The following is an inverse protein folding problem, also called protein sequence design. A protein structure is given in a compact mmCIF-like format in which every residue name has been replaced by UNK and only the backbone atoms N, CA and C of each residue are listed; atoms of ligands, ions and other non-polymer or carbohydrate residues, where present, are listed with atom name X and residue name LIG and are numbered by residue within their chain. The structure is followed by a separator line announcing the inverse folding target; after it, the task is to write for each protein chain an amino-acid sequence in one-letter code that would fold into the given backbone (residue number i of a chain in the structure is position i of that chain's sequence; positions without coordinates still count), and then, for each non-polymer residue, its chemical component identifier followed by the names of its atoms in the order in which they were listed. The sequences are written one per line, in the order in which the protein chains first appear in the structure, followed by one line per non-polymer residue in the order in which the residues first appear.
data_IF_142542207182
#
_entry.id   IF_142542207182
#
_cell.length_a   1.000
_cell.length_b   1.000
_cell.length_c   1.000
_cell.angle_alpha   90.00
_cell.angle_beta   90.00
_cell.angle_gamma   90.00
#
_symmetry.space_group_name_H-M   'P 1'
#
loop_
_entity.id
_entity.type
_entity.pdbx_description
1 polymer ?
#
# COMPACT_ATOMS: atom_id res chain seq x y z
N UNK A 1 -16.65 -24.34 -3.72
CA UNK A 1 -17.51 -23.06 -4.29
C UNK A 1 -18.59 -23.63 -5.43
N UNK A 2 -19.68 -24.13 -5.47
CA UNK A 2 -20.45 -24.31 -6.60
C UNK A 2 -21.48 -23.00 -7.10
N UNK A 3 -20.73 -22.31 -8.15
CA UNK A 3 -21.12 -21.15 -8.75
C UNK A 3 -22.60 -21.57 -9.79
N UNK A 4 -23.39 -21.30 -8.94
CA UNK A 4 -25.16 -21.64 -10.54
C UNK A 4 -25.27 -20.55 -10.88
N UNK A 5 -25.32 -20.80 -12.59
CA UNK A 5 -24.81 -19.85 -13.85
C UNK A 5 -26.51 -19.19 -13.57
N UNK A 6 -25.83 -18.13 -13.77
CA UNK A 6 -27.18 -16.84 -14.28
C UNK A 6 -27.54 -17.17 -16.04
N UNK A 7 -28.96 -17.24 -15.43
CA UNK A 7 -29.51 -17.93 -17.28
C UNK A 7 -29.78 -16.66 -18.04
N UNK A 8 -28.40 -17.12 -19.22
CA UNK A 8 -28.80 -16.00 -20.12
C UNK A 8 -29.61 -16.54 -21.19
N UNK A 9 -30.09 -15.59 -21.82
CA UNK A 9 -31.50 -15.65 -23.47
C UNK A 9 -30.85 -16.41 -24.32
N UNK A 10 -30.84 -17.81 -24.54
CA UNK A 10 -30.64 -18.17 -26.08
C UNK A 10 -30.86 -17.40 -26.94
N UNK A 11 -29.91 -17.10 -28.10
CA UNK A 11 -30.33 -16.05 -29.20
C UNK A 11 -30.28 -17.39 -30.04
N UNK A 12 -30.88 -17.84 -31.57
CA UNK A 12 -31.27 -18.86 -32.07
C UNK A 12 -30.54 -19.03 -33.09
N UNK A 13 -29.69 -20.24 -33.75
CA UNK A 13 -29.07 -20.84 -34.73
C UNK A 13 -27.86 -20.41 -35.26
N UNK A 14 -26.47 -21.15 -34.52
CA UNK A 14 -25.35 -20.93 -34.87
C UNK A 14 -24.71 -22.15 -33.84
N UNK A 15 -23.62 -22.86 -34.80
CA UNK A 15 -22.89 -23.42 -33.36
C UNK A 15 -22.49 -22.53 -31.96
N UNK A 16 -23.09 -23.38 -30.53
CA UNK A 16 -23.08 -22.74 -30.02
C UNK A 16 -21.14 -22.81 -29.10
N UNK A 17 -20.91 -21.05 -29.85
CA UNK A 17 -19.08 -21.29 -29.71
C UNK A 17 -18.94 -20.31 -27.93
N UNK A 18 -18.60 -21.52 -27.31
CA UNK A 18 -18.19 -20.43 -25.39
C UNK A 18 -17.93 -19.55 -26.04
N UNK A 19 -18.55 -18.94 -24.96
CA UNK A 19 -17.94 -17.31 -24.20
C UNK A 19 -16.77 -17.55 -24.07
N UNK A 20 -15.71 -16.43 -24.07
CA UNK A 20 -14.33 -17.05 -23.64
C UNK A 20 -13.81 -17.12 -22.35
N UNK A 21 -15.04 -16.64 -21.56
CA UNK A 21 -14.98 -16.93 -19.98
C UNK A 21 -15.27 -18.59 -19.74
N UNK A 22 -16.02 -19.59 -20.59
CA UNK A 22 -16.36 -20.66 -20.75
C UNK A 22 -15.41 -21.52 -21.02
N UNK A 23 -14.58 -20.76 -22.28
CA UNK A 23 -13.66 -21.96 -23.15
C UNK A 23 -12.56 -21.61 -22.23
N UNK A 24 -11.74 -20.11 -21.18
CA UNK A 24 -10.98 -20.32 -19.89
C UNK A 24 -11.40 -21.21 -19.00
N UNK A 25 -12.38 -20.83 -18.82
CA UNK A 25 -12.65 -22.51 -17.32
C UNK A 25 -12.42 -23.83 -17.51
N UNK A 26 -13.15 -24.39 -18.99
CA UNK A 26 -12.84 -25.66 -19.52
C UNK A 26 -11.21 -25.85 -19.41
N UNK A 27 -10.78 -24.80 -20.15
CA UNK A 27 -8.92 -25.23 -20.46
C UNK A 27 -8.76 -25.33 -18.98
N UNK A 28 -9.24 -24.37 -17.94
CA UNK A 28 -8.55 -24.69 -16.52
C UNK A 28 -8.59 -26.15 -16.19
N UNK A 29 -9.78 -26.83 -16.59
CA UNK A 29 -9.87 -28.18 -16.43
C UNK A 29 -9.10 -29.18 -16.69
N UNK A 30 -8.38 -28.68 -17.81
CA UNK A 30 -7.53 -29.86 -18.34
C UNK A 30 -6.36 -29.83 -18.10
N UNK A 31 -5.77 -28.86 -16.71
CA UNK A 31 -4.68 -28.67 -15.94
C UNK A 31 -4.07 -29.78 -15.58
N UNK A 32 -2.56 -30.23 -15.05
CA UNK A 32 -2.20 -30.93 -14.31
C UNK A 32 -2.94 -31.07 -12.78
N UNK A 33 -3.66 -32.27 -12.33
CA UNK A 33 -4.12 -32.02 -10.71
C UNK A 33 -3.09 -32.13 -9.57
N UNK A 34 -3.23 -31.43 -8.84
CA UNK A 34 -2.03 -31.54 -7.94
C UNK A 34 -2.27 -32.46 -6.83
N UNK A 35 -1.51 -32.71 -5.88
CA UNK A 35 -2.56 -33.27 -4.52
C UNK A 35 -2.91 -32.80 -3.90
N UNK A 36 -3.82 -33.17 -3.58
CA UNK A 36 -5.12 -32.42 -2.90
C UNK A 36 -6.63 -32.09 -3.67
N UNK A 37 -6.12 -32.48 -5.36
CA UNK A 37 -7.34 -32.55 -6.01
C UNK A 37 -7.76 -30.79 -6.89
N UNK A 38 -6.67 -30.00 -6.60
CA UNK A 38 -7.02 -28.66 -7.40
C UNK A 38 -6.18 -28.72 -8.34
N UNK A 39 -6.23 -27.73 -9.19
CA UNK A 39 -5.32 -28.11 -10.80
C UNK A 39 -4.72 -26.90 -10.10
N UNK A 40 -3.00 -27.23 -11.38
CA UNK A 40 -2.20 -26.78 -11.06
C UNK A 40 -2.22 -25.05 -12.05
N UNK A 41 -1.98 -24.34 -11.61
CA UNK A 41 -2.58 -23.01 -12.30
C UNK A 41 -1.34 -21.99 -11.76
N UNK A 42 0.04 -22.32 -11.99
CA UNK A 42 1.15 -21.88 -11.73
C UNK A 42 1.62 -21.19 -13.18
N UNK A 43 2.12 -20.21 -12.28
CA UNK A 43 2.77 -19.44 -14.05
C UNK A 43 3.35 -20.23 -15.27
N UNK A 44 4.04 -21.11 -14.98
CA UNK A 44 4.72 -21.82 -16.12
C UNK A 44 3.91 -22.77 -16.30
N UNK A 45 2.59 -23.67 -15.50
CA UNK A 45 2.02 -24.64 -15.85
C UNK A 45 1.14 -23.68 -17.02
N UNK A 46 0.87 -22.51 -16.76
CA UNK A 46 -0.48 -21.77 -17.61
C UNK A 46 0.55 -21.41 -19.20
N UNK A 47 1.54 -20.75 -18.79
CA UNK A 47 2.44 -20.28 -19.82
C UNK A 47 3.12 -21.57 -21.09
N UNK A 48 3.14 -23.01 -20.45
CA UNK A 48 3.61 -23.88 -20.91
C UNK A 48 2.51 -24.78 -21.54
N UNK A 49 0.76 -24.69 -21.06
CA UNK A 49 -0.18 -24.85 -21.62
C UNK A 49 -0.70 -24.28 -22.91
N UNK A 50 -0.80 -25.80 -24.00
CA UNK A 50 -2.04 -25.47 -25.00
C UNK A 50 -3.08 -25.17 -24.86
N UNK A 51 -4.04 -25.70 -23.65
CA UNK A 51 -4.90 -25.05 -24.23
C UNK A 51 -5.57 -23.85 -23.99
N UNK A 52 -4.99 -22.96 -23.81
CA UNK A 52 -5.46 -21.59 -23.68
C UNK A 52 -5.36 -21.41 -25.37
N UNK A 53 -6.16 -21.20 -26.00
CA UNK A 53 -6.48 -20.72 -27.56
C UNK A 53 -6.94 -19.49 -27.52
N UNK A 54 -7.12 -18.81 -28.93
CA UNK A 54 -7.64 -17.53 -28.91
C UNK A 54 -9.19 -17.58 -28.66
N UNK A 55 -9.89 -18.48 -28.63
CA UNK A 55 -11.34 -18.17 -28.14
C UNK A 55 -11.14 -18.34 -26.67
N UNK A 56 -10.32 -18.57 -25.75
CA UNK A 56 -9.96 -18.58 -24.26
C UNK A 56 -9.91 -16.94 -24.42
N UNK A 57 -9.64 -16.03 -25.24
CA UNK A 57 -9.45 -14.57 -25.07
C UNK A 57 -9.87 -14.01 -25.06
N UNK A 58 -10.53 -12.85 -24.46
CA UNK A 58 -11.01 -11.74 -24.67
C UNK A 58 -10.38 -10.82 -26.39
N UNK A 59 -11.40 -9.55 -27.06
CA UNK A 59 -10.73 -9.29 -27.94
C UNK A 59 -9.63 -8.64 -27.35
N UNK A 60 -8.53 -8.37 -28.02
CA UNK A 60 -7.52 -7.24 -27.45
C UNK A 60 -8.06 -5.99 -27.60
N UNK A 61 -8.09 -5.29 -25.78
CA UNK A 61 -8.28 -4.12 -26.05
C UNK A 61 -8.15 -2.75 -27.29
N UNK A 62 -8.44 -2.04 -27.05
CA UNK A 62 -7.70 -1.18 -28.13
C UNK A 62 -6.85 0.36 -27.43
N UNK A 63 -5.90 -0.05 -27.23
CA UNK A 63 -4.55 0.98 -26.49
C UNK A 63 -4.57 2.28 -27.33
N UNK A 64 -3.95 2.90 -26.06
CA UNK A 64 -4.29 4.05 -26.61
C UNK A 64 -2.37 4.32 -27.39
N UNK A 65 -2.42 4.88 -27.97
CA UNK A 65 -0.87 4.88 -29.04
C UNK A 65 0.01 5.65 -27.97
N UNK A 66 0.94 5.05 -27.37
CA UNK A 66 2.16 6.10 -26.90
C UNK A 66 3.37 6.73 -27.64
N UNK A 67 3.60 7.35 -27.40
CA UNK A 67 4.23 8.49 -28.12
C UNK A 67 5.28 9.10 -26.74
N UNK A 68 6.93 9.06 -27.45
CA UNK A 68 7.83 9.41 -26.63
C UNK A 68 7.34 10.59 -25.77
N UNK A 69 6.95 11.67 -25.83
CA UNK A 69 6.79 12.53 -24.92
C UNK A 69 5.60 12.29 -23.51
N UNK A 70 5.12 10.95 -23.45
CA UNK A 70 3.88 10.62 -22.84
C UNK A 70 5.47 9.94 -21.36
N UNK A 71 6.17 8.97 -22.38
CA UNK A 71 7.25 8.74 -21.20
C UNK A 71 8.21 9.54 -20.59
N UNK A 72 8.50 11.12 -21.51
CA UNK A 72 9.29 11.95 -20.80
C UNK A 72 8.56 12.76 -19.98
N UNK A 73 7.26 12.75 -20.01
CA UNK A 73 6.34 13.66 -19.16
C UNK A 73 6.03 12.62 -17.92
N UNK A 74 6.24 11.55 -18.18
CA UNK A 74 5.80 10.28 -16.79
C UNK A 74 6.84 10.23 -15.73
N UNK A 75 8.12 10.37 -16.74
CA UNK A 75 9.39 10.15 -16.43
C UNK A 75 9.92 11.15 -15.12
N UNK A 76 9.02 12.30 -14.93
CA UNK A 76 9.48 13.62 -14.86
C UNK A 76 8.75 13.25 -13.49
N UNK A 77 8.81 12.48 -12.57
CA UNK A 77 8.26 12.01 -11.29
C UNK A 77 8.59 13.77 -9.97
N UNK A 78 9.47 14.58 -10.55
CA UNK A 78 8.99 16.09 -9.57
C UNK A 78 7.69 16.40 -10.16
N UNK A 79 7.13 16.48 -11.04
CA UNK A 79 5.67 16.95 -11.44
C UNK A 79 4.67 16.30 -11.58
N UNK A 80 4.18 15.87 -10.11
CA UNK A 80 3.23 14.81 -9.78
C UNK A 80 1.69 14.96 -10.51
N UNK A 81 1.78 15.74 -10.97
CA UNK A 81 0.58 16.23 -11.59
C UNK A 81 0.57 16.78 -13.46
N UNK A 82 1.78 16.62 -13.88
CA UNK A 82 1.95 16.86 -15.22
C UNK A 82 1.66 15.70 -16.17
N UNK A 83 0.80 15.76 -17.31
CA UNK A 83 0.78 14.43 -17.91
C UNK A 83 -0.93 14.03 -18.46
N UNK A 84 -1.00 13.39 -19.35
CA UNK A 84 -2.77 12.80 -19.62
C UNK A 84 -2.68 11.49 -18.50
N UNK A 85 -3.62 11.23 -17.79
CA UNK A 85 -4.30 9.93 -17.22
C UNK A 85 -3.40 8.87 -17.60
N UNK A 86 -2.65 8.04 -17.47
CA UNK A 86 -1.34 6.49 -17.60
C UNK A 86 -2.49 5.54 -17.92
N UNK A 87 -3.85 5.61 -17.40
CA UNK A 87 -4.64 4.34 -17.49
C UNK A 87 -5.18 4.34 -18.95
N UNK A 88 -5.41 4.85 -20.05
CA UNK A 88 -5.79 4.50 -21.29
C UNK A 88 -4.46 3.45 -22.09
N UNK A 89 -3.17 3.74 -21.50
CA UNK A 89 -2.18 3.03 -22.04
C UNK A 89 -2.18 2.09 -21.55
N UNK A 90 -2.37 2.09 -20.23
CA UNK A 90 -2.28 0.32 -19.63
C UNK A 90 -3.45 -0.38 -19.68
N UNK A 91 -4.48 -0.18 -19.63
CA UNK A 91 -5.86 -0.89 -19.36
C UNK A 91 -6.34 -0.75 -21.18
N UNK A 92 -6.14 -0.12 -21.87
CA UNK A 92 -6.88 0.18 -23.64
C UNK A 92 -8.33 0.68 -22.67
N UNK A 93 -8.69 0.63 -24.24
CA UNK A 93 -10.01 1.50 -24.20
C UNK A 93 -10.64 0.28 -23.57
N UNK A 94 -11.17 1.11 -21.98
CA UNK A 94 -12.10 0.55 -21.14
C UNK A 94 -13.25 0.56 -21.35
N UNK A 95 -14.02 -0.56 -20.71
CA UNK A 95 -15.47 -0.70 -20.87
C UNK A 95 -16.23 0.16 -19.70
N UNK A 96 -17.58 0.42 -20.35
CA UNK A 96 -18.35 1.29 -19.77
C UNK A 96 -18.31 1.39 -18.31
N UNK A 97 -17.94 -0.08 -17.77
CA UNK A 97 -18.69 -0.08 -15.99
C UNK A 97 -16.60 0.36 -15.50
N UNK A 98 -15.86 0.80 -15.91
CA UNK A 98 -14.76 1.79 -15.08
C UNK A 98 -14.58 3.86 -15.04
N UNK A 99 -14.50 4.31 -13.65
CA UNK A 99 -13.64 3.65 -12.55
C UNK A 99 -14.18 2.38 -11.37
N UNK A 100 -13.34 1.90 -11.04
CA UNK A 100 -13.94 1.33 -9.96
C UNK A 100 -13.46 2.05 -8.42
N UNK A 101 -14.18 1.69 -7.18
CA UNK A 101 -13.94 2.28 -6.01
C UNK A 101 -14.09 1.00 -4.79
N UNK A 102 -12.98 1.64 -4.27
CA UNK A 102 -12.58 0.29 -3.05
C UNK A 102 -13.41 1.20 -1.70
N UNK A 103 -14.33 0.10 -0.79
CA UNK A 103 -15.32 0.47 -0.03
C UNK A 103 -14.88 -0.20 1.35
N UNK A 104 -14.79 0.16 2.40
CA UNK A 104 -14.10 -0.47 3.56
C UNK A 104 -15.37 0.22 4.84
N UNK A 105 -15.42 -0.45 5.91
CA UNK A 105 -16.22 -0.23 7.18
C UNK A 105 -15.04 0.47 8.28
N UNK A 106 -14.75 1.60 8.99
CA UNK A 106 -14.37 1.79 10.15
C UNK A 106 -15.20 2.41 11.25
N UNK A 107 -15.10 2.01 12.65
CA UNK A 107 -16.11 2.52 13.60
C UNK A 107 -15.39 4.50 14.01
N UNK A 108 -13.98 4.15 13.69
CA UNK A 108 -13.20 5.62 13.74
C UNK A 108 -13.58 6.62 12.83
N UNK A 109 -14.29 5.94 11.76
CA UNK A 109 -14.83 7.71 10.18
C UNK A 109 -15.38 8.62 11.26
N UNK A 110 -16.08 8.27 11.90
CA UNK A 110 -17.57 9.36 12.36
C UNK A 110 -17.10 10.23 12.91
N UNK A 111 -16.07 9.84 14.14
CA UNK A 111 -14.74 10.96 14.49
C UNK A 111 -14.39 11.07 13.78
N UNK A 112 -13.42 10.67 13.12
CA UNK A 112 -12.53 11.45 11.86
C UNK A 112 -12.50 12.11 11.19
N UNK A 113 -14.19 11.91 10.54
CA UNK A 113 -15.14 12.94 9.32
C UNK A 113 -15.54 14.21 10.15
N UNK A 114 -15.61 14.36 11.67
CA UNK A 114 -15.58 15.25 12.41
C UNK A 114 -15.03 16.89 12.08
N UNK A 115 -15.55 18.04 12.09
CA UNK A 115 -15.03 19.28 11.32
C UNK A 115 -13.42 19.55 12.52
N UNK A 116 -13.46 19.33 13.46
CA UNK A 116 -12.83 19.32 14.61
C UNK A 116 -12.02 18.76 14.44
N UNK A 117 -11.46 17.66 13.48
CA UNK A 117 -10.41 17.04 12.75
C UNK A 117 -9.27 17.60 11.81
N UNK A 118 -8.51 18.17 11.73
CA UNK A 118 -7.98 18.37 10.40
C UNK A 118 -7.39 17.70 9.90
N UNK A 119 -7.35 18.26 8.23
CA UNK A 119 -7.02 17.67 7.06
C UNK A 119 -5.82 16.36 6.97
N UNK A 120 -4.94 16.98 7.94
CA UNK A 120 -3.26 16.53 8.02
C UNK A 120 -3.65 15.96 8.86
N UNK A 121 -4.20 15.47 10.41
CA UNK A 121 -4.68 14.55 11.09
C UNK A 121 -5.24 13.11 10.31
N UNK A 122 -6.48 13.73 9.59
CA UNK A 122 -6.78 12.58 8.61
C UNK A 122 -5.48 12.23 7.38
N UNK A 123 -5.26 12.62 7.18
CA UNK A 123 -4.46 12.17 6.19
C UNK A 123 -3.12 11.03 6.85
N UNK A 124 -2.62 11.95 7.92
CA UNK A 124 -1.33 11.24 8.67
C UNK A 124 -1.80 9.61 9.52
N UNK A 125 -3.30 10.10 9.82
CA UNK A 125 -3.69 8.36 9.84
C UNK A 125 -4.02 7.50 9.00
N UNK A 126 -4.20 7.82 8.15
CA UNK A 126 -4.47 7.09 7.17
C UNK A 126 -3.10 6.25 6.31
N UNK A 127 -2.27 7.59 6.21
CA UNK A 127 -1.15 7.07 6.22
C UNK A 127 -0.27 6.06 7.08
N UNK A 128 -0.39 6.04 8.60
CA UNK A 128 0.03 5.64 9.59
C UNK A 128 -0.44 4.14 10.04
N UNK A 129 -1.74 4.11 9.50
CA UNK A 129 -2.96 2.90 9.53
C UNK A 129 -3.81 2.53 8.23
N UNK A 130 -3.30 2.43 7.51
CA UNK A 130 -3.71 2.20 5.73
C UNK A 130 -4.91 1.31 6.09
N UNK A 131 -5.63 1.72 5.12
CA UNK A 131 -6.55 0.80 4.95
C UNK A 131 -6.33 -0.81 4.11
N UNK A 132 -6.31 -1.99 5.02
CA UNK A 132 -5.47 -3.42 4.10
C UNK A 132 -6.61 -4.26 3.27
N UNK A 133 -5.90 -4.66 2.77
CA UNK A 133 -6.83 -5.89 1.30
C UNK A 133 -7.89 -6.50 1.91
N UNK A 134 -7.76 -6.16 3.41
CA UNK A 134 -9.13 -7.64 4.22
C UNK A 134 -9.98 -6.39 4.64
N UNK A 135 -9.90 -5.07 4.22
CA UNK A 135 -10.78 -4.22 4.83
C UNK A 135 -11.77 -3.97 3.24
N UNK A 136 -11.14 -4.37 2.32
CA UNK A 136 -11.94 -3.22 1.06
C UNK A 136 -12.88 -4.60 0.05
N UNK A 137 -13.63 -4.05 0.05
CA UNK A 137 -14.63 -4.34 -1.09
C UNK A 137 -13.95 -3.41 -2.54
N UNK A 138 -14.12 -4.08 -3.51
CA UNK A 138 -14.22 -3.16 -4.98
C UNK A 138 -15.80 -3.39 -5.48
N UNK A 139 -15.62 -2.51 -6.12
CA UNK A 139 -17.20 -2.03 -7.16
C UNK A 139 -16.87 -1.16 -7.83
N UNK A 140 -17.53 -1.23 -9.27
CA UNK A 140 -17.47 -0.15 -10.30
C UNK A 140 -18.33 1.10 -9.34
N UNK A 141 -17.52 2.34 -9.86
CA UNK A 141 -17.57 3.63 -9.35
C UNK A 141 -19.11 3.91 -9.69
N UNK A 142 -19.98 3.99 -10.51
CA UNK A 142 -20.82 4.22 -10.93
C UNK A 142 -21.77 3.12 -9.75
N UNK A 143 -21.78 1.83 -9.35
CA UNK A 143 -22.89 1.27 -8.94
C UNK A 143 -22.52 2.06 -7.85
N UNK A 144 -21.30 1.82 -6.98
CA UNK A 144 -21.39 2.29 -5.94
C UNK A 144 -22.28 4.10 -4.98
N UNK A 145 -21.99 4.64 -6.54
CA UNK A 145 -22.47 5.53 -6.18
C UNK A 145 -24.27 5.83 -6.74
N UNK A 146 -24.75 4.85 -7.14
CA UNK A 146 -26.27 4.50 -7.43
C UNK A 146 -26.72 3.66 -5.95
N UNK A 147 -25.55 3.06 -5.06
CA UNK A 147 -26.18 2.88 -3.88
C UNK A 147 -26.03 3.95 -2.79
N UNK A 148 -25.06 4.86 -3.20
CA UNK A 148 -25.18 5.77 -2.24
C UNK A 148 -26.69 7.07 -2.34
N UNK A 149 -26.80 6.84 -3.03
CA UNK A 149 -27.53 7.49 -3.46
C UNK A 149 -28.94 7.21 -2.98
N UNK A 150 -29.26 5.43 -3.06
CA UNK A 150 -30.60 4.91 -2.61
C UNK A 150 -30.20 4.79 -1.25
N UNK A 151 -29.27 4.61 -0.54
CA UNK A 151 -28.92 5.29 1.14
C UNK A 151 -29.39 6.44 1.80
N UNK A 152 -29.10 7.36 1.09
CA UNK A 152 -29.59 8.83 1.02
C UNK A 152 -30.70 8.89 0.89
N UNK A 153 -31.48 8.34 0.27
CA UNK A 153 -32.88 8.24 -0.39
C UNK A 153 -33.90 8.09 0.99
N UNK A 154 -33.28 7.00 1.33
CA UNK A 154 -33.55 5.95 2.56
C UNK A 154 -33.19 6.72 4.01
N UNK A 155 -32.16 7.89 4.05
CA UNK A 155 -32.27 8.20 5.44
C UNK A 155 -33.17 9.30 5.33
N UNK A 156 -33.50 10.30 4.53
CA UNK A 156 -33.81 10.90 4.17
C UNK A 156 -35.90 10.84 4.39
N UNK A 157 -36.02 9.88 3.61
CA UNK A 157 -37.24 9.37 3.89
C UNK A 157 -37.69 8.52 5.54
N UNK A 158 -36.36 8.41 5.63
CA UNK A 158 -36.81 8.55 7.68
C UNK A 158 -36.51 9.15 8.49
N UNK A 159 -36.22 10.39 7.96
CA UNK A 159 -35.81 11.50 8.59
C UNK A 159 -34.90 11.69 9.28
N UNK A 160 -33.75 10.87 9.19
CA UNK A 160 -32.65 10.45 10.03
C UNK A 160 -31.29 11.30 9.05
N UNK A 161 -30.19 11.12 10.24
CA UNK A 161 -29.27 12.51 9.84
C UNK A 161 -28.18 11.34 8.94
N UNK A 162 -27.68 12.17 8.01
CA UNK A 162 -26.67 11.74 7.10
C UNK A 162 -25.56 11.16 7.72
N UNK A 163 -25.17 10.07 7.50
CA UNK A 163 -23.82 9.60 8.35
C UNK A 163 -22.78 10.46 7.40
N UNK A 164 -21.67 11.06 8.29
CA UNK A 164 -20.39 11.52 7.82
C UNK A 164 -19.24 10.25 7.36
N UNK A 165 -18.81 10.39 6.24
CA UNK A 165 -17.71 9.61 5.43
C UNK A 165 -16.09 9.90 5.27
N UNK A 166 -15.32 9.37 5.03
CA UNK A 166 -13.95 9.89 4.12
C UNK A 166 -13.97 9.32 2.99
N UNK A 167 -13.43 9.95 2.08
CA UNK A 167 -13.14 9.65 0.52
C UNK A 167 -11.78 9.58 0.61
N UNK A 168 -10.72 8.87 0.45
CA UNK A 168 -9.31 8.75 -0.07
C UNK A 168 -9.35 8.82 -1.53
N UNK A 169 -9.07 10.09 -2.30
CA UNK A 169 -8.88 9.96 -3.28
C UNK A 169 -7.57 9.40 -4.08
N UNK A 170 -7.38 8.79 -5.35
CA UNK A 170 -6.31 8.47 -6.32
C UNK A 170 -5.52 9.46 -6.36
N UNK A 171 -5.62 10.28 -5.35
CA UNK A 171 -4.00 11.10 -5.23
C UNK A 171 -3.70 11.07 -3.60
N UNK A 172 -4.70 10.28 -3.14
CA UNK A 172 -3.59 10.20 -1.26
C UNK A 172 -4.52 11.55 -0.45
N UNK A 173 -5.33 12.56 -1.31
CA UNK A 173 -5.83 13.48 -0.48
C UNK A 173 -7.47 12.60 0.56
N UNK A 174 -7.43 13.01 1.35
CA UNK A 174 -8.56 12.53 2.31
C UNK A 174 -9.79 13.70 2.01
N UNK A 175 -10.91 13.90 1.56
CA UNK A 175 -11.78 14.58 1.57
C UNK A 175 -12.65 13.97 3.23
N UNK A 176 -14.00 15.01 3.66
CA UNK A 176 -14.22 14.78 4.80
C UNK A 176 -15.69 15.09 4.74
N UNK A 177 -16.81 14.45 4.63
CA UNK A 177 -17.85 14.83 4.94
C UNK A 177 -19.40 14.23 4.85
N UNK A 178 -20.50 14.64 5.25
CA UNK A 178 -21.70 14.19 4.62
C UNK A 178 -22.11 13.06 3.52
N UNK A 179 -22.37 11.99 3.38
CA UNK A 179 -22.38 11.08 2.30
C UNK A 179 -23.10 11.20 1.07
N UNK A 180 -23.89 12.43 1.22
CA UNK A 180 -25.32 12.96 0.01
C UNK A 180 -23.99 14.03 -0.50
N UNK A 181 -23.14 14.27 -0.14
CA UNK A 181 -21.84 15.04 -0.47
C UNK A 181 -20.64 14.69 -1.46
N UNK A 182 -20.74 13.42 -1.23
CA UNK A 182 -19.63 12.55 -1.99
C UNK A 182 -19.68 12.77 -3.81
N UNK A 183 -18.59 13.22 -4.40
CA UNK A 183 -18.41 13.28 -5.75
C UNK A 183 -18.80 12.26 -6.42
N UNK A 184 -18.17 11.53 -7.66
CA UNK A 184 -18.42 10.32 -8.45
C UNK A 184 -16.68 10.61 -8.90
N UNK A 185 -16.11 11.65 -9.05
CA UNK A 185 -14.38 11.89 -9.86
C UNK A 185 -13.49 11.49 -8.16
N UNK A 186 -13.65 11.96 -6.85
CA UNK A 186 -13.17 11.89 -6.01
C UNK A 186 -13.61 10.11 -5.40
N UNK A 187 -14.41 9.60 -6.19
CA UNK A 187 -14.63 7.98 -5.66
C UNK A 187 -13.94 7.27 -6.88
N UNK A 188 -13.36 7.31 -8.06
CA UNK A 188 -12.58 6.99 -9.18
C UNK A 188 -11.33 6.61 -8.80
N UNK A 189 -11.25 5.35 -8.38
CA UNK A 189 -9.86 4.74 -8.28
C UNK A 189 -9.83 5.10 -6.77
N UNK A 190 -10.35 5.66 -5.94
CA UNK A 190 -10.06 6.29 -4.49
C UNK A 190 -10.97 4.94 -3.51
N UNK A 191 -11.12 5.51 -2.66
CA UNK A 191 -11.41 4.43 -1.17
C UNK A 191 -12.41 5.16 -0.97
N UNK A 192 -13.18 4.57 -0.70
CA UNK A 192 -14.81 5.31 0.22
C UNK A 192 -14.48 4.60 1.83
N UNK A 193 -14.16 5.42 2.86
CA UNK A 193 -14.47 4.72 4.41
C UNK A 193 -15.88 5.33 4.90
N UNK A 194 -16.47 4.29 5.22
CA UNK A 194 -17.69 3.80 5.45
C UNK A 194 -18.11 4.17 7.39
N UNK A 195 -18.76 4.84 7.90
CA UNK A 195 -19.14 4.29 9.59
C UNK A 195 -19.61 2.66 9.47
N UNK A 196 -19.98 1.68 10.48
CA UNK A 196 -20.60 0.97 10.62
C UNK A 196 -22.18 1.27 10.53
N UNK A 197 -23.10 0.28 9.97
CA UNK A 197 -24.66 1.16 9.81
C UNK A 197 -24.51 1.36 8.71
N UNK A 198 -23.84 1.89 7.72
CA UNK A 198 -23.92 2.55 6.22
C UNK A 198 -23.61 1.51 5.23
N UNK A 199 -24.81 0.94 5.07
CA UNK A 199 -25.15 -0.16 4.09
C UNK A 199 -24.58 -1.45 4.46
N UNK A 200 -24.48 -2.43 4.09
CA UNK A 200 -23.48 -3.40 4.24
C UNK A 200 -23.16 -4.68 2.99
N UNK A 201 -22.82 -5.57 3.72
CA UNK A 201 -22.58 -6.75 3.03
C UNK A 201 -23.62 -7.76 2.85
N UNK A 202 -24.26 -8.23 1.27
CA UNK A 202 -24.72 -9.08 0.57
C UNK A 202 -24.34 -9.57 -0.26
N UNK A 203 -23.69 -11.34 -0.23
CA UNK A 203 -23.09 -12.08 -0.90
C UNK A 203 -21.47 -11.31 -1.66
N UNK A 204 -20.84 -10.59 -0.75
CA UNK A 204 -19.56 -10.37 -0.89
C UNK A 204 -19.75 -8.81 -1.96
N UNK A 205 -21.09 -7.84 -1.55
CA UNK A 205 -20.73 -6.69 -2.51
C UNK A 205 -21.48 -5.96 -1.89
N UNK A 206 -21.67 -4.66 -2.17
CA UNK A 206 -22.27 -3.56 -1.38
C UNK A 206 -23.79 -4.04 -1.19
N UNK A 207 -24.43 -3.51 -0.14
CA UNK A 207 -26.16 -4.02 -0.09
C UNK A 207 -26.37 -2.46 0.66
N UNK A 208 -27.32 -2.08 0.01
CA UNK A 208 -28.40 -0.59 0.41
C UNK A 208 -29.44 -1.09 1.84
N UNK A 209 -30.05 -2.46 1.74
CA UNK A 209 -30.69 -3.21 2.58
C UNK A 209 -30.26 -3.71 3.78
N UNK A 210 -29.11 -3.94 3.41
CA UNK A 210 -28.10 -5.35 4.63
C UNK A 210 -28.20 -4.47 5.82
N UNK A 211 -28.53 -5.04 6.79
CA UNK A 211 -28.35 -4.55 8.25
C UNK A 211 -27.42 -5.33 8.79
N UNK A 212 -26.22 -4.39 9.19
CA UNK A 212 -25.07 -4.62 10.05
C UNK A 212 -24.89 -5.80 11.14
N UNK A 213 -25.23 -6.40 10.95
CA UNK A 213 -24.55 -7.55 12.11
C UNK A 213 -22.99 -6.97 12.73
N UNK A 214 -22.95 -6.34 13.00
CA UNK A 214 -21.74 -5.55 13.83
C UNK A 214 -20.12 -6.09 13.43
N UNK A 215 -20.19 -6.58 12.66
CA UNK A 215 -18.79 -7.03 11.78
C UNK A 215 -18.29 -6.52 10.51
N UNK A 216 -18.37 -5.80 10.06
CA UNK A 216 -17.82 -5.08 9.62
C UNK A 216 -16.52 -4.00 9.49
N UNK A 217 -16.35 -3.70 10.61
CA UNK A 217 -14.77 -3.23 10.97
C UNK A 217 -13.56 -4.33 11.09
N UNK A 218 -13.40 -4.73 10.40
CA UNK A 218 -12.25 -5.82 10.65
C UNK A 218 -10.52 -5.06 10.69
N UNK A 219 -10.84 -3.63 10.84
CA UNK A 219 -9.44 -3.39 11.02
C UNK A 219 -8.22 -3.70 11.53
N UNK A 220 -9.27 -3.86 12.85
CA UNK A 220 -7.91 -4.40 14.31
C UNK A 220 -8.23 -6.20 14.38
N UNK A 221 -8.54 -6.60 13.83
CA UNK A 221 -9.40 -8.29 13.98
C UNK A 221 -8.04 -8.95 13.56
N UNK A 222 -6.82 -8.87 12.38
CA UNK A 222 -5.83 -9.12 12.70
C UNK A 222 -5.05 -9.84 13.69
N UNK A 223 -5.22 -8.97 14.90
CA UNK A 223 -4.61 -8.40 16.53
C UNK A 223 -3.32 -8.47 16.06
N UNK A 224 -2.21 -7.80 14.93
CA UNK A 224 -1.08 -7.01 14.90
C UNK A 224 -1.40 -5.11 15.32
N UNK A 225 -2.72 -5.11 15.40
CA UNK A 225 -2.83 -3.06 15.33
C UNK A 225 -4.12 -3.57 15.62
N UNK A 226 -4.26 -2.13 16.85
CA UNK A 226 -5.42 -1.81 17.42
C UNK A 226 -5.89 -0.53 17.59
N UNK A 227 -7.28 0.08 17.61
CA UNK A 227 -7.55 1.46 17.91
C UNK A 227 -8.44 1.30 19.37
N UNK A 228 -8.19 2.54 19.77
CA UNK A 228 -8.82 3.09 21.29
C UNK A 228 -9.14 4.38 21.50
N UNK A 229 -9.72 4.50 21.74
CA UNK A 229 -10.77 6.06 22.04
C UNK A 229 -10.34 6.55 23.27
N UNK A 230 -10.16 7.64 23.67
CA UNK A 230 -9.88 8.09 24.63
C UNK A 230 -10.88 9.72 25.25
N UNK A 231 -11.21 9.80 26.71
CA UNK A 231 -11.76 11.10 26.66
C UNK A 231 -11.15 11.56 27.96
N UNK A 232 -11.38 12.96 28.15
CA UNK A 232 -10.21 13.60 29.22
C UNK A 232 -11.58 14.09 30.33
N UNK A 233 -11.30 13.80 31.30
CA UNK A 233 -11.97 13.22 32.65
C UNK A 233 -10.92 13.69 33.99
N UNK A 234 -11.71 14.99 34.41
CA UNK A 234 -10.60 15.29 35.76
C UNK A 234 -9.20 15.18 35.62
N UNK A 235 -8.85 15.84 34.48
CA UNK A 235 -7.59 16.41 33.76
C UNK A 235 -6.62 14.83 33.64
N UNK A 236 -7.13 13.79 33.68
CA UNK A 236 -6.78 12.52 33.39
C UNK A 236 -6.91 12.02 31.59
N UNK A 237 -6.75 11.57 31.06
CA UNK A 237 -7.33 9.89 30.23
C UNK A 237 -7.99 9.20 30.37
N UNK A 238 -9.00 9.13 30.02
CA UNK A 238 -10.03 7.46 29.50
C UNK A 238 -10.18 6.94 28.73
N UNK A 239 -9.35 6.09 28.50
CA UNK A 239 -9.18 4.86 27.63
C UNK A 239 -10.14 4.01 27.38
N UNK A 240 -11.07 3.59 26.40
CA UNK A 240 -12.14 2.70 26.20
C UNK A 240 -12.01 2.12 24.75
N UNK A 241 -12.18 0.94 24.92
CA UNK A 241 -12.76 0.34 23.40
C UNK A 241 -13.23 0.97 22.20
N UNK A 242 -12.56 1.02 21.08
CA UNK A 242 -13.42 0.93 19.93
C UNK A 242 -14.82 1.03 19.56
N UNK A 243 -15.79 1.61 19.65
CA UNK A 243 -17.10 1.29 19.75
C UNK A 243 -17.83 0.90 21.07
N UNK A 244 -16.77 0.48 22.36
CA UNK A 244 -17.54 0.56 23.59
C UNK A 244 -16.96 1.22 24.48
N UNK A 245 -17.88 2.14 25.74
CA UNK A 245 -17.50 2.65 26.46
C UNK A 245 -16.74 2.29 27.85
N UNK A 246 -16.60 0.89 27.98
CA UNK A 246 -16.17 0.58 28.84
C UNK A 246 -14.53 1.30 28.95
N UNK A 247 -14.58 1.54 30.12
CA UNK A 247 -12.70 2.06 30.45
C UNK A 247 -12.22 0.77 30.62
N UNK A 248 -10.72 0.76 29.92
CA UNK A 248 -9.68 -0.37 29.91
C UNK A 248 -8.88 0.56 30.54
N UNK A 249 -8.54 1.66 30.73
CA UNK A 249 -7.36 2.14 31.51
C UNK A 249 -7.82 3.80 31.51
N UNK A 250 -7.32 3.95 33.33
CA UNK A 250 -6.89 5.86 32.98
C UNK A 250 -5.37 5.91 33.10
N UNK A 251 -4.91 7.25 32.81
CA UNK A 251 -3.64 7.78 32.70
C UNK A 251 -3.62 7.98 30.94
N UNK A 252 -1.70 8.50 30.80
CA UNK A 252 -1.43 9.15 29.84
C UNK A 252 -0.95 7.84 28.78
N UNK A 253 -1.11 8.81 27.66
CA UNK A 253 -0.59 7.51 26.38
C UNK A 253 0.72 6.57 26.48
N UNK A 254 1.33 7.52 27.10
CA UNK A 254 2.80 6.22 27.22
C UNK A 254 2.75 4.97 28.31
N UNK A 255 1.98 5.49 29.64
CA UNK A 255 1.61 4.14 30.46
C UNK A 255 0.37 3.54 30.03
N UNK A 256 -0.56 3.90 29.23
CA UNK A 256 -1.58 3.02 28.40
C UNK A 256 -1.29 1.94 27.57
N UNK A 257 0.01 2.88 26.64
CA UNK A 257 0.72 1.79 25.37
C UNK A 257 1.79 1.05 26.17
N UNK A 258 2.30 1.16 27.14
CA UNK A 258 3.03 0.75 27.85
C UNK A 258 2.66 -0.38 28.47
N UNK A 259 1.12 -0.50 29.38
CA UNK A 259 0.86 -1.81 30.14
C UNK A 259 -0.50 -2.49 29.26
N UNK A 260 -0.39 -1.97 27.79
CA UNK A 260 -1.38 -3.17 26.80
C UNK A 260 -0.26 -3.89 26.11
N UNK A 261 0.94 -3.50 26.43
CA UNK A 261 1.99 -4.10 25.61
C UNK A 261 1.69 -3.64 23.67
N UNK A 262 1.45 -2.63 23.95
CA UNK A 262 1.37 -1.72 22.29
C UNK A 262 2.90 -0.28 22.38
N UNK A 263 2.67 -0.14 21.00
CA UNK A 263 3.70 0.72 20.35
C UNK A 263 2.46 1.99 19.42
N UNK A 264 2.33 3.36 20.23
CA UNK A 264 1.84 4.32 19.18
C UNK A 264 2.17 4.13 18.15
N UNK A 265 1.26 4.43 17.11
CA UNK A 265 1.73 4.33 15.72
C UNK A 265 1.52 6.13 14.88
N UNK A 266 0.15 6.67 15.93
CA UNK A 266 -0.23 7.97 15.80
C UNK A 266 -1.28 8.48 16.40
N UNK A 267 -1.87 9.53 17.10
CA UNK A 267 -2.90 9.94 17.95
C UNK A 267 -3.50 11.01 16.89
N UNK A 268 -4.62 11.40 16.89
CA UNK A 268 -5.62 12.55 16.78
C UNK A 268 -6.26 13.03 17.48
N UNK A 269 -6.03 14.57 18.09
CA UNK A 269 -6.70 14.85 19.43
C UNK A 269 -7.73 16.05 18.77
N UNK A 270 -8.90 16.31 19.31
CA UNK A 270 -9.94 17.63 18.68
C UNK A 270 -10.85 17.68 20.04
N UNK A 271 -11.49 18.93 20.02
CA UNK A 271 -12.34 18.90 20.67
C UNK A 271 -13.96 18.80 20.67
N UNK A 272 -14.56 18.08 21.12
CA UNK A 272 -16.21 17.67 20.81
C UNK A 272 -16.52 18.72 20.85
N UNK A 273 -17.88 19.13 20.11
CA UNK A 273 -18.76 20.51 20.12
C UNK A 273 -19.49 20.43 21.50
N UNK A 274 -19.98 21.41 22.12
CA UNK A 274 -20.63 21.40 22.86
C UNK A 274 -22.36 20.66 22.59
N UNK A 275 -22.87 20.68 21.87
CA UNK A 275 -23.76 20.11 21.48
C UNK A 275 -23.93 18.71 21.34
N UNK A 276 -22.44 18.25 21.37
CA UNK A 276 -22.03 16.45 21.21
C UNK A 276 -21.82 16.24 23.08
N UNK A 277 -21.33 16.82 23.78
CA UNK A 277 -21.16 16.42 25.10
C UNK A 277 -19.90 17.40 25.56
N UNK A 278 -19.27 17.94 24.68
CA UNK A 278 -18.10 18.71 25.15
C UNK A 278 -17.13 18.20 25.28
N UNK A 279 -15.62 17.88 25.07
CA UNK A 279 -14.68 17.88 25.57
C UNK A 279 -13.54 17.28 24.83
N UNK A 280 -12.08 17.16 25.35
CA UNK A 280 -11.03 16.64 24.67
C UNK A 280 -11.18 15.07 24.37
N UNK A 281 -11.21 15.13 22.96
CA UNK A 281 -10.99 13.66 22.65
C UNK A 281 -9.82 13.15 22.11
N UNK A 282 -9.48 11.85 22.26
CA UNK A 282 -8.23 11.25 21.31
C UNK A 282 -8.77 10.06 20.42
N UNK A 283 -8.39 9.39 19.32
CA UNK A 283 -8.23 8.45 19.01
C UNK A 283 -6.79 7.69 18.57
N UNK A 284 -6.41 6.77 19.23
CA UNK A 284 -4.92 6.07 19.64
C UNK A 284 -5.41 5.33 18.24
N UNK A 285 -3.96 4.99 17.70
CA UNK A 285 -3.62 3.91 16.72
C UNK A 285 -2.08 3.23 17.29
N UNK A 286 -2.50 1.82 17.41
CA UNK A 286 -1.68 1.12 17.96
C UNK A 286 -1.24 0.31 17.07
N UNK A 287 0.07 -0.35 17.14
CA UNK A 287 0.60 -1.64 16.60
C UNK A 287 0.93 -2.50 17.77
N UNK A 288 0.71 -3.82 18.38
CA UNK A 288 1.28 -4.75 18.46
C UNK A 288 3.11 -4.33 19.01
N UNK A 289 3.63 -4.43 20.48
CA UNK A 289 5.16 -4.41 20.61
C UNK A 289 5.54 -5.82 19.87
N UNK A 290 6.40 -5.50 18.48
CA UNK A 290 7.03 -6.85 17.88
C UNK A 290 8.30 -7.16 19.14
N UNK A 291 8.08 -8.69 19.17
CA UNK A 291 9.19 -9.12 19.84
C UNK A 291 10.61 -8.08 19.67
N UNK A 292 11.28 -7.42 20.74
CA UNK A 292 12.54 -6.97 20.51
C UNK A 292 13.27 -7.77 19.51
N UNK A 293 13.75 -7.52 18.00
CA UNK A 293 14.75 -8.40 17.52
C UNK A 293 15.68 -8.20 18.20
N UNK A 294 16.31 -9.33 18.23
CA UNK A 294 17.86 -9.75 18.94
C UNK A 294 18.33 -8.57 18.39
N UNK A 295 19.00 -7.57 18.77
CA UNK A 295 20.02 -6.94 17.46
C UNK A 295 21.23 -7.93 17.19
N UNK A 296 21.32 -8.66 16.34
CA UNK A 296 22.52 -9.45 15.80
C UNK A 296 23.48 -8.18 15.36
N UNK A 297 25.28 -8.54 15.79
CA UNK A 297 25.28 -7.48 14.07
C UNK A 297 25.78 -8.75 13.11
N UNK A 298 26.42 -7.68 12.26
CA UNK A 298 26.63 -8.86 10.92
C UNK A 298 27.65 -8.10 10.01
N UNK A 299 28.54 -8.71 10.05
CA UNK A 299 30.39 -8.45 9.23
C UNK A 299 29.63 -7.83 7.96
N UNK A 300 30.13 -6.77 7.30
CA UNK A 300 30.23 -6.38 5.95
C UNK A 300 30.34 -7.03 5.30
N UNK A 301 31.64 -7.72 4.84
CA UNK A 301 31.97 -8.99 3.75
C UNK A 301 30.94 -9.76 3.48
N UNK A 302 30.77 -11.29 4.92
CA UNK A 302 29.60 -11.82 4.64
C UNK A 302 28.58 -11.56 4.43
N UNK A 303 28.08 -10.55 4.54
CA UNK A 303 26.67 -10.15 4.22
C UNK A 303 26.95 -9.61 2.61
N UNK A 304 28.17 -9.09 1.78
CA UNK A 304 28.29 -8.94 0.79
C UNK A 304 27.88 -10.23 -0.23
N UNK A 305 28.52 -11.20 0.22
CA UNK A 305 28.94 -12.43 -0.72
C UNK A 305 27.62 -12.98 -0.63
N UNK A 306 26.91 -13.19 1.08
CA UNK A 306 25.53 -13.73 0.93
C UNK A 306 24.30 -13.22 0.22
N UNK A 307 24.51 -11.91 -0.03
CA UNK A 307 23.63 -11.04 -1.13
C UNK A 307 23.88 -11.75 -2.04
N UNK A 308 25.12 -11.57 -2.74
CA UNK A 308 25.49 -11.55 -4.17
C UNK A 308 24.94 -12.76 -4.18
N UNK A 309 25.52 -14.31 -3.44
CA UNK A 309 24.92 -15.28 -3.87
C UNK A 309 23.45 -15.74 -4.26
N UNK A 310 23.18 -15.59 -3.33
CA UNK A 310 21.40 -15.11 -2.84
C UNK A 310 20.70 -14.88 -4.21
N UNK A 311 21.12 -13.70 -4.42
CA UNK A 311 20.06 -12.98 -5.97
C UNK A 311 21.07 -13.65 -6.82
N UNK A 312 21.88 -13.57 -7.17
CA UNK A 312 22.73 -14.92 -8.09
C UNK A 312 22.01 -16.04 -8.77
N UNK A 313 21.17 -16.50 -7.50
CA UNK A 313 20.53 -18.48 -7.62
C UNK A 313 19.08 -17.55 -7.74
N UNK A 314 18.77 -16.38 -7.43
CA UNK A 314 17.13 -16.44 -7.85
C UNK A 314 17.36 -15.68 -9.46
N UNK A 315 18.30 -14.86 -9.20
CA UNK A 315 17.76 -14.29 -10.75
C UNK A 315 18.39 -15.44 -12.16
N UNK A 316 19.41 -16.64 -11.49
CA UNK A 316 19.48 -17.76 -12.54
C UNK A 316 18.53 -18.38 -12.79
N UNK A 317 17.35 -18.64 -11.65
CA UNK A 317 16.04 -19.18 -11.57
C UNK A 317 14.90 -18.50 -12.15
N UNK A 318 14.53 -17.17 -12.14
CA UNK A 318 13.84 -16.54 -12.82
C UNK A 318 14.01 -15.84 -14.19
N UNK A 319 15.52 -15.44 -14.41
CA UNK A 319 15.38 -14.56 -15.63
C UNK A 319 16.78 -15.52 -16.35
N UNK A 320 17.03 -16.10 -15.85
CA UNK A 320 18.30 -16.79 -16.61
C UNK A 320 19.37 -15.98 -16.79
N UNK A 321 19.91 -14.99 -15.99
CA UNK A 321 21.18 -14.35 -15.78
C UNK A 321 21.15 -13.71 -14.47
N UNK A 322 22.08 -14.10 -14.36
CA UNK A 322 23.03 -14.04 -12.87
C UNK A 322 23.80 -12.96 -12.55
N UNK A 323 24.73 -12.76 -13.77
CA UNK A 323 25.94 -12.00 -13.55
C UNK A 323 25.57 -10.73 -12.98
N UNK A 324 24.80 -9.46 -13.39
CA UNK A 324 24.60 -8.59 -13.07
C UNK A 324 23.72 -8.51 -11.45
N UNK A 325 23.23 -9.50 -11.05
CA UNK A 325 22.71 -9.33 -10.05
C UNK A 325 23.65 -9.57 -9.05
N UNK A 326 24.75 -10.50 -9.02
CA UNK A 326 25.64 -10.94 -8.76
C UNK A 326 26.56 -9.82 -7.72
N UNK A 327 27.04 -9.02 -9.29
CA UNK A 327 27.92 -7.87 -8.66
C UNK A 327 26.79 -6.76 -8.17
N UNK A 328 25.96 -6.55 -8.13
CA UNK A 328 24.95 -5.56 -7.58
C UNK A 328 24.94 -5.80 -6.05
N UNK A 329 24.75 -7.45 -6.07
CA UNK A 329 25.16 -8.04 -4.35
C UNK A 329 26.28 -7.36 -3.59
N UNK A 330 27.27 -8.02 -4.72
CA UNK A 330 28.73 -7.68 -3.95
C UNK A 330 29.08 -5.97 -3.43
N UNK A 331 28.15 -5.05 -4.61
CA UNK A 331 28.61 -3.76 -4.10
C UNK A 331 27.61 -2.94 -3.54
N UNK A 332 26.34 -3.28 -3.75
CA UNK A 332 25.62 -2.64 -3.21
C UNK A 332 25.41 -1.86 -1.59
N UNK A 333 26.47 -2.65 -0.94
CA UNK A 333 26.45 -1.82 0.41
C UNK A 333 28.08 -1.87 1.22
N UNK A 334 28.62 -1.36 -0.32
CA UNK A 334 30.24 -0.79 -0.08
C UNK A 334 30.13 0.22 0.34
N UNK A 335 29.31 1.29 0.29
CA UNK A 335 29.28 2.55 1.47
C UNK A 335 29.17 2.58 2.36
N UNK A 336 28.62 1.92 3.24
CA UNK A 336 28.68 1.65 4.82
C UNK A 336 29.76 1.17 5.17
N UNK A 337 31.38 0.56 4.47
CA UNK A 337 32.45 0.89 4.90
C UNK A 337 32.80 2.49 5.41
N UNK A 338 32.43 3.29 5.05
CA UNK A 338 32.71 4.57 5.20
C UNK A 338 32.84 4.88 6.62
N UNK A 339 33.75 6.04 7.22
CA UNK A 339 33.39 6.04 8.20
C UNK A 339 32.09 7.02 9.02
N UNK A 340 31.63 7.65 8.34
CA UNK A 340 30.58 8.90 8.43
C UNK A 340 29.71 7.12 8.73
N UNK A 341 29.39 6.32 7.98
CA UNK A 341 28.65 5.38 8.03
C UNK A 341 28.40 4.92 9.66
N UNK A 342 29.63 3.77 9.42
CA UNK A 342 29.87 3.16 10.63
C UNK A 342 29.71 3.82 11.85
N UNK A 343 30.21 4.94 12.20
CA UNK A 343 29.74 6.15 13.40
C UNK A 343 28.52 6.46 13.70
N UNK A 344 27.51 6.85 12.37
CA UNK A 344 26.45 6.95 12.43
C UNK A 344 25.62 5.58 13.08
N UNK A 345 25.54 4.48 12.39
CA UNK A 345 25.37 3.46 13.06
C UNK A 345 25.67 2.59 14.34
N UNK A 346 26.64 3.33 14.59
CA UNK A 346 27.10 2.76 16.21
C UNK A 346 27.99 1.56 15.64
N UNK A 347 28.71 1.30 14.44
CA UNK A 347 29.94 0.44 14.48
C UNK A 347 31.22 0.59 14.31
N UNK A 348 31.99 0.09 13.97
CA UNK A 348 33.76 -0.17 13.80
C UNK A 348 34.11 0.02 12.68
N UNK A 349 34.97 1.44 12.41
CA UNK A 349 35.53 1.28 10.39
C UNK A 349 36.43 0.19 10.52
N UNK A 350 37.10 -0.41 11.77
CA UNK A 350 38.02 -1.67 11.12
C UNK A 350 37.69 -2.82 11.43
N UNK A 351 36.25 -2.90 11.61
CA UNK A 351 35.43 -4.14 11.17
C UNK A 351 34.05 -3.86 10.69
N UNK A 352 33.91 -3.27 9.60
CA UNK A 352 32.78 -2.84 9.26
C UNK A 352 31.43 -3.65 9.16
N UNK A 353 30.56 -2.92 10.21
CA UNK A 353 29.36 -4.02 9.81
C UNK A 353 28.02 -3.42 8.79
N UNK A 354 27.66 -4.98 8.14
CA UNK A 354 26.86 -4.92 7.74
C UNK A 354 25.24 -4.30 8.63
N UNK A 355 24.97 -4.83 9.63
CA UNK A 355 24.46 -4.16 10.75
C UNK A 355 24.76 -4.14 11.82
N UNK A 356 24.77 -3.28 12.81
CA UNK A 356 25.24 -3.11 14.22
C UNK A 356 24.00 -3.58 15.20
N UNK A 357 24.68 -3.30 16.35
CA UNK A 357 23.53 -3.66 17.40
C UNK A 357 23.44 -2.55 18.45
N UNK A 358 24.28 -1.28 18.26
CA UNK A 358 24.15 -0.14 18.80
C UNK A 358 22.92 0.75 18.65
N UNK A 359 23.05 1.84 19.17
CA UNK A 359 21.59 3.04 18.90
C UNK A 359 22.34 3.73 17.58
N UNK A 360 21.74 3.20 16.42
CA UNK A 360 21.90 4.08 15.06
C UNK A 360 20.94 5.67 15.39
N UNK A 361 22.48 6.88 15.20
CA UNK A 361 22.18 8.25 15.08
C UNK A 361 22.06 8.99 13.54
N UNK A 362 20.81 8.13 12.97
CA UNK A 362 20.74 8.87 11.03
C UNK A 362 21.09 10.46 11.25
N UNK A 363 21.03 11.07 12.14
CA UNK A 363 20.96 12.71 12.05
C UNK A 363 22.89 13.02 11.49
N UNK A 364 23.29 12.34 11.82
CA UNK A 364 24.71 12.32 11.77
C UNK A 364 25.41 12.26 10.11
N UNK A 365 24.19 11.32 9.68
CA UNK A 365 24.68 10.94 8.09
C UNK A 365 24.72 12.40 7.22
N UNK A 366 23.73 12.95 7.43
CA UNK A 366 23.58 14.63 6.94
C UNK A 366 23.09 15.08 5.94
N UNK A 367 22.25 13.66 5.06
CA UNK A 367 21.53 13.52 3.90
C UNK A 367 22.77 12.52 3.42
N UNK A 368 23.66 11.86 3.57
CA UNK A 368 24.93 11.01 2.83
C UNK A 368 23.71 9.42 2.89
N UNK A 369 24.02 9.19 1.59
CA UNK A 369 23.63 7.67 1.11
C UNK A 369 24.70 7.02 0.83
N UNK A 370 24.50 5.86 1.27
CA UNK A 370 25.73 4.85 1.30
C UNK A 370 25.74 4.14 -0.26
N UNK A 371 24.13 4.12 -0.88
CA UNK A 371 24.28 3.30 -2.46
C UNK A 371 24.64 4.50 -3.26
N UNK A 372 24.85 5.64 -3.14
CA UNK A 372 25.65 6.43 -3.55
C UNK A 372 27.23 6.31 -3.41
N UNK A 373 27.80 6.33 -2.46
CA UNK A 373 29.15 5.75 -2.41
C UNK A 373 29.39 4.62 -2.27
N UNK A 374 28.44 3.59 -2.66
CA UNK A 374 28.94 2.26 -2.92
C UNK A 374 28.82 2.47 -4.49
N UNK A 375 28.09 2.81 -5.07
CA UNK A 375 28.34 3.30 -6.72
C UNK A 375 29.70 3.56 -7.26
N UNK A 376 29.77 4.78 -6.51
CA UNK A 376 31.42 6.00 -6.56
C UNK A 376 32.61 4.51 -6.07
N UNK A 377 32.56 4.36 -5.13
CA UNK A 377 33.68 3.61 -4.52
C UNK A 377 33.78 2.37 -5.47
N UNK A 378 32.76 1.77 -6.27
CA UNK A 378 32.95 0.39 -7.76
C UNK A 378 32.46 0.95 -8.91
N UNK A 379 33.37 2.07 -9.01
CA UNK A 379 32.71 2.59 -10.38
C UNK A 379 33.12 2.46 -11.73
N UNK A 380 34.50 2.00 -11.32
CA UNK A 380 35.28 0.97 -12.28
C UNK A 380 34.64 -0.93 -12.52
N UNK A 381 34.69 -0.97 -11.36
CA UNK A 381 33.68 -2.36 -11.17
C UNK A 381 32.01 -2.42 -11.76
N UNK A 382 31.41 -1.31 -11.97
CA UNK A 382 29.74 -0.86 -12.48
C UNK A 382 30.29 -0.67 -13.64
N UNK A 383 31.20 -0.21 -14.25
CA UNK A 383 31.59 0.62 -15.83
C UNK A 383 30.99 0.45 -16.76
N UNK A 384 29.82 0.84 -17.53
CA UNK A 384 29.41 -0.41 -18.61
C UNK A 384 28.51 -1.61 -17.88
N UNK A 385 27.85 -1.47 -17.03
CA UNK A 385 27.20 -2.59 -16.12
C UNK A 385 25.83 -2.20 -16.06
N UNK A 386 25.39 -1.38 -17.05
CA UNK A 386 24.06 -0.45 -16.48
C UNK A 386 23.39 -1.10 -15.43
N UNK A 387 22.66 -2.15 -16.03
CA UNK A 387 21.80 -2.91 -14.60
C UNK A 387 22.41 -3.05 -13.34
N UNK A 388 23.41 -4.08 -13.38
CA UNK A 388 24.23 -3.90 -12.40
C UNK A 388 24.38 -2.35 -11.26
N UNK A 389 24.69 -1.59 -11.84
CA UNK A 389 24.96 -0.02 -11.49
C UNK A 389 23.18 0.06 -11.03
N UNK A 390 22.32 0.39 -11.58
CA UNK A 390 20.94 0.47 -11.32
C UNK A 390 20.81 0.03 -10.67
N UNK A 391 20.94 -1.18 -9.73
CA UNK A 391 20.28 -2.16 -8.82
C UNK A 391 21.09 -1.81 -7.49
N UNK A 392 22.47 -1.21 -8.09
CA UNK A 392 23.59 -1.05 -6.42
C UNK A 392 22.84 0.28 -6.16
N UNK A 393 22.63 1.59 -6.36
CA UNK A 393 22.20 2.90 -6.74
C UNK A 393 20.65 3.01 -6.17
N UNK A 394 19.49 1.88 -6.46
CA UNK A 394 18.08 1.57 -6.34
C UNK A 394 17.92 0.88 -5.15
N UNK A 395 18.84 0.04 -4.69
CA UNK A 395 18.24 -0.83 -3.35
C UNK A 395 17.65 -0.88 -2.38
N UNK A 396 17.85 1.38 -2.17
CA UNK A 396 16.59 1.39 -1.44
C UNK A 396 15.45 1.90 -1.50
N UNK A 397 15.05 2.04 -2.38
CA UNK A 397 14.13 2.71 -3.56
C UNK A 397 14.05 3.89 -3.99
N UNK A 398 15.19 5.00 -3.92
CA UNK A 398 15.43 5.71 -3.81
C UNK A 398 16.19 6.30 -5.13
N UNK A 399 16.59 5.61 -5.91
CA UNK A 399 17.65 5.79 -7.32
C UNK A 399 15.97 6.63 -8.33
N UNK A 400 15.87 8.15 -8.39
CA UNK A 400 15.06 8.49 -9.63
C UNK A 400 16.10 9.92 -10.13
N UNK A 401 15.84 9.97 -10.93
CA UNK A 401 17.45 10.22 -11.96
C UNK A 401 18.49 10.60 -11.18
N UNK A 402 18.72 11.20 -10.11
CA UNK A 402 19.15 12.71 -9.31
C UNK A 402 19.24 12.26 -7.72
N UNK A 403 20.21 12.03 -7.31
CA UNK A 403 20.74 12.08 -5.71
C UNK A 403 20.78 13.66 -5.69
N UNK A 404 20.33 14.37 -4.48
CA UNK A 404 20.26 15.69 -4.16
C UNK A 404 21.75 15.75 -3.42
N UNK A 405 22.42 17.06 -3.53
CA UNK A 405 23.88 17.53 -3.35
C UNK A 405 23.89 16.95 -2.02
N UNK A 406 23.08 17.00 -1.20
CA UNK A 406 23.18 16.95 0.06
C UNK A 406 23.63 15.07 0.52
N UNK A 407 23.58 13.91 -0.49
CA UNK A 407 23.62 13.10 -0.37
C UNK A 407 25.34 12.40 -0.80
N UNK A 408 25.94 13.76 -1.49
CA UNK A 408 27.11 13.81 -1.97
C UNK A 408 28.20 13.87 -0.50
N UNK A 409 29.52 12.59 -1.31
CA UNK A 409 30.42 12.67 0.03
C UNK A 409 31.50 14.17 -0.27
N UNK A 410 31.09 15.23 0.76
CA UNK A 410 31.83 16.50 1.04
C UNK A 410 33.27 16.14 0.55
N UNK A 411 34.08 15.44 0.55
CA UNK A 411 35.79 15.30 0.40
C UNK A 411 35.71 14.91 -1.35
N UNK A 412 34.90 14.52 -1.91
CA UNK A 412 34.75 13.79 -3.20
C UNK A 412 33.65 14.59 -4.30
N UNK A 413 33.26 15.75 -3.76
CA UNK A 413 31.98 16.20 -4.34
C UNK A 413 32.01 16.05 -6.17
N UNK A 414 32.82 16.30 -6.45
CA UNK A 414 32.85 15.90 -8.01
C UNK A 414 33.05 14.74 -8.98
N UNK A 415 33.37 13.52 -7.79
CA UNK A 415 32.76 12.71 -8.47
C UNK A 415 31.51 11.94 -8.17
N UNK A 416 31.33 12.41 -6.75
CA UNK A 416 30.08 11.87 -6.66
C UNK A 416 29.17 12.60 -7.16
N UNK A 417 28.86 13.92 -7.86
CA UNK A 417 28.39 14.44 -8.90
C UNK A 417 28.60 13.95 -10.35
N UNK A 418 29.37 13.33 -10.40
CA UNK A 418 29.23 12.86 -12.05
C UNK A 418 28.71 11.46 -11.79
N UNK A 419 28.50 10.81 -10.71
CA UNK A 419 28.38 9.41 -10.93
C UNK A 419 26.70 9.78 -10.94
N UNK A 420 26.33 10.88 -9.81
CA UNK A 420 25.04 11.08 -9.45
C UNK A 420 24.19 11.73 -11.06
N UNK A 421 25.21 12.15 -11.83
CA UNK A 421 24.50 12.48 -13.32
C UNK A 421 24.43 11.43 -14.34
N UNK A 422 25.03 10.23 -13.95
CA UNK A 422 24.84 8.58 -14.96
C UNK A 422 24.13 7.71 -14.51
N UNK A 423 23.82 8.15 -13.31
CA UNK A 423 22.65 6.99 -12.79
C UNK A 423 21.26 7.37 -13.16
#
# INVERSE_FOLDING_TARGET
VVYQAAKEKKGKGGSEQLSPRQATLAALETLPELEGGGRDVSCKQLWESQAFGADCRTERPKIARLHDWHIDVWSQTSLLQSGPPVESWLHGQQDAEFPETAVAWRRDVEELASEEVEAEDRERVLARYPVTARERLKEPTRRVMAKLKEIVEGLASRNAAQPRCLVVTRSGTVWAGELGRVDEDDLAYGTLLLPPGVGGLSRGMLDTEATPDELYDVADEAGERVRYRALREEGEWVWCGMGSDEEVFRGNLSSFAREQGLRALTTVRFQESEEAGGGERMIGYFAKRGKESKRFEVDLDPHLEAVATRVQRAAEFLVGRGDDYRLAGQHHDEGKRYGLWQKAMGGDVNAPKAKTAGAANGRLLDGYRHELESAREKAEALRGRNLAGHITESHHGWARPHFEAKAYRRETLSESQEIALEA
#
